data_IF_091523261168
#
_entry.id   IF_091523261168
#
_cell.length_a   1.000
_cell.length_b   1.000
_cell.length_c   1.000
_cell.angle_alpha   90.00
_cell.angle_beta   90.00
_cell.angle_gamma   90.00
#
_symmetry.space_group_name_H-M   'P 1'
#
loop_
_entity.id
_entity.type
_entity.pdbx_description
1 polymer ?
#
# COMPACT_ATOMS: atom_id res chain seq x y z
N UNK A 1 -55.29 -11.86 -15.32
CA UNK A 1 -54.97 -12.87 -14.97
C UNK A 1 -53.93 -13.43 -16.52
N UNK A 2 -52.82 -13.72 -16.39
CA UNK A 2 -51.49 -14.21 -15.88
C UNK A 2 -50.48 -13.91 -15.91
N UNK A 3 -49.73 -14.35 -14.92
CA UNK A 3 -48.54 -13.72 -14.84
C UNK A 3 -47.19 -14.57 -15.46
N UNK A 4 -46.43 -13.86 -16.24
CA UNK A 4 -45.80 -14.76 -16.87
C UNK A 4 -43.88 -14.82 -16.28
N UNK A 5 -43.57 -15.96 -15.82
CA UNK A 5 -42.26 -15.64 -14.79
C UNK A 5 -40.77 -16.03 -15.89
N UNK A 6 -39.97 -15.58 -15.17
CA UNK A 6 -38.78 -16.48 -15.61
C UNK A 6 -37.39 -15.41 -15.19
N UNK A 7 -37.02 -14.19 -14.22
CA UNK A 7 -35.86 -13.66 -13.71
C UNK A 7 -35.15 -15.14 -12.86
N UNK A 8 -34.69 -15.65 -14.09
CA UNK A 8 -33.22 -15.69 -14.23
C UNK A 8 -32.33 -16.04 -15.08
N UNK A 9 -31.82 -14.37 -14.43
CA UNK A 9 -30.35 -14.71 -14.91
C UNK A 9 -29.28 -14.01 -14.08
N UNK A 10 -28.12 -14.14 -14.04
CA UNK A 10 -27.07 -13.84 -13.12
C UNK A 10 -26.95 -14.49 -11.78
N UNK A 11 -26.58 -16.12 -12.11
CA UNK A 11 -25.86 -16.33 -11.13
C UNK A 11 -24.46 -16.66 -11.81
N UNK A 12 -23.38 -15.61 -11.93
CA UNK A 12 -21.96 -15.88 -12.35
C UNK A 12 -21.31 -15.32 -10.93
N UNK A 13 -21.06 -16.64 -10.72
CA UNK A 13 -19.84 -16.27 -9.65
C UNK A 13 -18.68 -15.05 -10.25
N UNK A 14 -18.74 -14.11 -9.68
CA UNK A 14 -17.80 -12.68 -9.83
C UNK A 14 -16.14 -13.67 -9.41
N UNK A 15 -15.82 -14.17 -10.35
CA UNK A 15 -14.40 -14.52 -10.13
C UNK A 15 -13.41 -13.07 -10.18
N UNK A 16 -13.12 -12.82 -8.68
CA UNK A 16 -12.65 -11.92 -7.83
C UNK A 16 -11.08 -12.48 -9.03
N UNK A 17 -10.83 -11.54 -10.03
CA UNK A 17 -9.62 -11.44 -10.79
C UNK A 17 -8.31 -10.95 -9.92
N UNK A 18 -7.90 -11.98 -9.05
CA UNK A 18 -6.99 -11.93 -8.19
C UNK A 18 -5.48 -12.19 -8.90
N UNK A 19 -5.44 -10.62 -9.56
CA UNK A 19 -3.79 -10.15 -10.46
C UNK A 19 -2.88 -11.60 -10.36
N UNK A 20 -2.64 -12.31 -11.26
CA UNK A 20 -1.46 -13.01 -11.06
C UNK A 20 -0.58 -12.25 -11.79
N UNK A 21 0.33 -11.02 -11.06
CA UNK A 21 0.96 -10.73 -11.69
C UNK A 21 2.24 -11.29 -11.62
N UNK A 22 3.13 -11.54 -12.44
CA UNK A 22 4.43 -12.32 -12.28
C UNK A 22 5.02 -12.45 -11.27
N UNK A 23 5.45 -13.90 -10.89
CA UNK A 23 6.46 -13.93 -9.82
C UNK A 23 7.33 -12.77 -9.51
N UNK A 24 7.83 -12.58 -8.42
CA UNK A 24 8.35 -11.43 -7.93
C UNK A 24 9.47 -12.44 -7.45
N UNK A 25 10.56 -12.45 -7.83
CA UNK A 25 11.96 -13.31 -7.67
C UNK A 25 12.45 -13.40 -6.38
N UNK A 26 12.66 -12.04 -5.72
CA UNK A 26 13.10 -11.71 -4.62
C UNK A 26 12.06 -11.45 -3.61
N UNK A 27 12.43 -12.22 -2.19
CA UNK A 27 11.58 -12.01 -1.09
C UNK A 27 12.26 -11.52 0.35
N UNK A 28 12.12 -11.37 0.95
CA UNK A 28 12.79 -10.86 2.23
C UNK A 28 11.63 -10.27 3.64
N UNK A 29 12.13 -10.73 5.00
CA UNK A 29 11.31 -10.01 5.81
C UNK A 29 11.93 -8.72 6.69
N UNK A 30 11.05 -8.21 6.57
CA UNK A 30 11.12 -6.91 7.44
C UNK A 30 11.14 -6.48 8.69
N UNK A 31 10.51 -7.41 9.42
CA UNK A 31 10.04 -7.12 10.47
C UNK A 31 10.34 -8.92 11.41
N UNK A 32 11.04 -9.07 12.46
CA UNK A 32 11.43 -10.31 13.78
C UNK A 32 10.05 -11.32 13.52
N UNK A 33 8.80 -10.44 13.56
CA UNK A 33 8.10 -11.13 14.07
C UNK A 33 7.11 -11.78 13.05
N UNK A 34 7.66 -11.72 11.70
CA UNK A 34 7.42 -12.72 10.72
C UNK A 34 6.13 -11.76 10.19
N UNK A 35 5.72 -10.46 9.91
CA UNK A 35 4.28 -9.73 9.71
C UNK A 35 4.35 -8.80 8.72
N UNK A 36 5.79 -8.88 7.95
CA UNK A 36 5.94 -7.79 7.21
C UNK A 36 7.09 -8.24 6.39
N UNK A 37 6.12 -8.75 4.83
CA UNK A 37 7.02 -9.30 3.95
C UNK A 37 7.10 -8.07 2.96
N UNK A 38 8.38 -8.40 1.83
CA UNK A 38 8.78 -7.62 1.03
C UNK A 38 9.24 -8.35 -0.31
N UNK A 39 8.30 -8.34 -1.60
CA UNK A 39 8.77 -9.16 -2.39
C UNK A 39 9.03 -8.03 -3.52
N UNK A 40 10.02 -8.31 -4.78
CA UNK A 40 10.21 -7.44 -5.25
C UNK A 40 11.14 -8.33 -6.98
N UNK A 41 11.07 -7.63 -7.75
CA UNK A 41 11.43 -7.89 -9.00
C UNK A 41 10.96 -7.35 -10.28
N UNK A 42 11.71 -6.85 -11.35
CA UNK A 42 11.77 -6.70 -12.38
C UNK A 42 10.29 -6.47 -13.44
N UNK A 43 9.46 -6.16 -13.51
CA UNK A 43 8.30 -6.15 -14.47
C UNK A 43 8.40 -4.95 -15.51
N UNK A 44 8.08 -5.18 -17.07
CA UNK A 44 8.06 -4.70 -17.95
C UNK A 44 8.85 -3.30 -17.70
N UNK A 45 10.42 -3.15 -17.78
CA UNK A 45 11.10 -2.13 -17.59
C UNK A 45 11.58 -1.75 -16.21
N UNK A 46 10.45 -2.00 -15.53
CA UNK A 46 10.79 -1.39 -14.07
C UNK A 46 10.95 -2.17 -12.68
N UNK A 47 10.67 -2.21 -11.84
CA UNK A 47 11.15 -2.76 -10.42
C UNK A 47 9.29 -2.47 -9.83
N UNK A 48 9.33 -3.54 -10.24
CA UNK A 48 7.46 -3.55 -9.17
C UNK A 48 7.90 -4.34 -7.57
N UNK A 49 7.52 -3.57 -6.57
CA UNK A 49 7.31 -4.05 -4.99
C UNK A 49 5.94 -4.86 -4.56
N UNK A 50 6.22 -5.54 -3.58
CA UNK A 50 4.89 -6.20 -3.27
C UNK A 50 4.70 -6.03 -1.71
N UNK A 51 4.26 -5.40 -0.74
CA UNK A 51 4.57 -5.41 0.61
C UNK A 51 3.27 -6.20 1.06
N UNK A 52 3.25 -7.47 1.62
CA UNK A 52 2.40 -8.25 2.33
C UNK A 52 2.43 -7.73 3.92
N UNK A 53 1.58 -7.40 4.52
CA UNK A 53 2.16 -6.34 5.76
C UNK A 53 1.06 -6.93 6.27
N UNK A 54 0.82 -7.65 7.96
CA UNK A 54 0.11 -7.52 9.32
C UNK A 54 -0.17 -6.06 9.83
N UNK A 55 -1.32 -5.76 10.09
CA UNK A 55 -1.52 -4.17 10.44
C UNK A 55 -2.77 -3.83 10.12
N UNK A 56 -2.76 -3.26 11.84
CA UNK A 56 -4.18 -2.26 12.36
C UNK A 56 -4.14 -1.10 11.93
N UNK A 57 -3.11 -0.51 11.49
CA UNK A 57 -2.90 0.98 11.05
C UNK A 57 -2.13 1.20 9.65
N UNK A 58 -1.33 1.73 9.76
CA UNK A 58 -0.58 2.49 8.54
C UNK A 58 0.77 1.58 8.58
N UNK A 59 1.59 1.30 7.43
CA UNK A 59 3.00 0.92 6.94
C UNK A 59 3.78 2.25 6.18
N UNK A 60 4.90 2.15 6.54
CA UNK A 60 6.14 3.20 5.90
C UNK A 60 6.92 2.04 5.29
N UNK A 61 7.34 2.31 4.12
CA UNK A 61 8.04 1.55 3.01
C UNK A 61 8.98 2.66 2.39
N UNK A 62 10.04 2.21 2.28
CA UNK A 62 11.01 3.28 1.81
C UNK A 62 12.68 3.22 1.62
N UNK A 63 13.22 3.96 0.84
CA UNK A 63 14.53 3.40 0.47
C UNK A 63 15.12 5.04 0.81
N UNK A 64 16.84 4.63 1.35
CA UNK A 64 17.73 5.77 2.09
C UNK A 64 19.08 4.89 1.68
N UNK A 65 19.81 6.50 1.16
CA UNK A 65 21.25 5.78 1.60
C UNK A 65 22.00 5.50 2.72
N UNK A 66 21.15 5.52 3.72
CA UNK A 66 21.77 5.30 4.99
C UNK A 66 20.79 4.19 5.83
N UNK A 67 20.06 4.30 5.49
CA UNK A 67 18.52 3.22 6.63
C UNK A 67 18.38 3.90 6.52
N UNK A 68 18.17 4.87 7.24
CA UNK A 68 17.49 6.07 8.10
C UNK A 68 15.96 6.93 7.26
N UNK A 69 15.32 7.19 7.87
CA UNK A 69 13.67 8.13 7.80
C UNK A 69 14.72 9.47 6.84
N UNK A 70 15.47 9.75 7.38
CA UNK A 70 15.50 11.59 7.12
C UNK A 70 16.02 11.08 5.05
N UNK A 71 15.06 12.36 4.22
CA UNK A 71 15.66 11.86 3.06
C UNK A 71 15.58 10.93 2.14
N UNK A 72 14.49 10.21 3.11
CA UNK A 72 13.77 8.68 2.42
C UNK A 72 13.08 9.17 1.34
N UNK A 73 13.00 8.29 0.34
CA UNK A 73 11.76 8.09 -0.56
C UNK A 73 10.69 6.93 -0.19
N UNK A 74 9.76 7.62 0.46
CA UNK A 74 8.70 6.85 1.38
C UNK A 74 7.39 7.09 0.74
N UNK A 75 6.97 5.88 0.76
CA UNK A 75 5.36 5.31 0.34
C UNK A 75 4.99 4.78 1.83
N UNK A 76 3.17 5.67 2.30
CA UNK A 76 2.68 5.56 3.50
C UNK A 76 1.72 4.44 2.74
N UNK A 77 0.97 3.10 3.25
CA UNK A 77 -0.06 2.18 3.31
C UNK A 77 -0.42 1.97 4.41
N UNK A 78 -1.84 1.25 3.97
CA UNK A 78 -2.74 1.02 5.22
C UNK A 78 -4.07 0.51 4.64
N UNK A 79 -4.89 -0.26 5.29
CA UNK A 79 -6.32 0.01 5.33
C UNK A 79 -7.34 0.58 6.01
N UNK A 80 -8.46 1.24 4.90
CA UNK A 80 -8.94 2.26 5.15
C UNK A 80 -10.71 1.95 4.39
N UNK A 81 -10.97 1.62 5.41
CA UNK A 81 -12.88 0.98 4.92
C UNK A 81 -12.71 -0.49 4.47
N UNK A 82 -11.63 -1.31 4.96
CA UNK A 82 -11.58 -2.61 4.03
C UNK A 82 -10.55 -2.52 2.62
N UNK A 83 -10.44 -1.37 2.09
CA UNK A 83 -9.32 -1.47 1.17
C UNK A 83 -7.74 -0.71 1.48
N UNK A 84 -7.07 -1.23 0.35
CA UNK A 84 -5.84 -0.89 0.67
C UNK A 84 -5.63 0.15 0.23
N UNK A 85 -4.81 1.51 0.98
CA UNK A 85 -4.21 2.68 -0.39
C UNK A 85 -2.61 2.67 0.07
N UNK A 86 -2.22 3.66 -0.88
CA UNK A 86 -0.58 3.67 -0.63
C UNK A 86 -0.66 5.14 -1.28
N UNK A 87 0.26 5.67 -0.52
CA UNK A 87 0.15 7.62 -0.54
C UNK A 87 1.71 7.35 -1.26
N UNK A 88 2.70 8.55 -1.36
CA UNK A 88 3.72 8.91 -1.47
C UNK A 88 4.39 9.70 -0.21
N UNK A 89 4.83 9.88 0.70
CA UNK A 89 5.31 10.44 1.66
C UNK A 89 6.10 11.22 1.21
N UNK A 90 5.73 13.01 0.95
CA UNK A 90 7.01 13.91 0.31
C UNK A 90 7.35 14.53 0.85
N UNK A 91 7.29 14.55 2.41
CA UNK A 91 7.99 14.86 3.36
C UNK A 91 8.13 14.05 4.47
N UNK A 92 9.75 13.46 4.64
CA UNK A 92 10.13 12.58 5.65
C UNK A 92 11.07 13.30 6.49
N UNK A 93 10.59 13.83 8.27
CA UNK A 93 10.98 14.51 8.73
C UNK A 93 11.68 13.55 9.94
N UNK A 94 12.75 14.03 10.66
CA UNK A 94 12.29 13.78 12.33
C UNK A 94 11.23 13.86 13.43
N UNK A 95 10.76 13.25 14.33
CA UNK A 95 9.68 14.07 15.11
C UNK A 95 10.24 14.87 15.64
N UNK A 96 10.93 15.72 15.90
CA UNK A 96 11.41 17.44 16.41
C UNK A 96 11.07 18.04 15.47
N UNK A 97 10.87 17.68 14.03
CA UNK A 97 11.11 19.44 13.47
C UNK A 97 9.09 19.55 13.11
N UNK A 98 9.14 20.50 13.30
CA UNK A 98 7.85 21.60 13.00
C UNK A 98 7.27 20.88 11.14
N UNK A 99 6.18 20.86 11.46
CA UNK A 99 5.57 20.34 9.93
C UNK A 99 5.18 21.56 9.04
N UNK A 100 5.03 21.91 7.92
CA UNK A 100 5.07 22.25 7.23
C UNK A 100 3.42 22.64 7.19
N UNK A 101 2.90 23.80 7.16
CA UNK A 101 1.03 23.85 6.95
C UNK A 101 0.00 23.29 7.04
N UNK A 102 -1.11 24.28 7.19
CA UNK A 102 -2.30 23.17 7.24
C UNK A 102 -2.99 22.55 6.24
N UNK A 103 -2.20 22.82 5.11
CA UNK A 103 -2.91 21.61 4.19
C UNK A 103 -2.12 20.64 3.61
N UNK A 104 -1.26 19.87 4.72
CA UNK A 104 -0.52 18.79 4.68
C UNK A 104 -1.31 17.43 5.51
N UNK A 105 -1.67 16.66 5.50
CA UNK A 105 -1.71 15.52 5.94
C UNK A 105 -0.87 15.03 6.63
N UNK A 106 -1.02 14.42 7.75
CA UNK A 106 0.11 13.39 8.56
C UNK A 106 -0.58 11.98 9.22
N UNK A 107 0.71 11.26 8.31
CA UNK A 107 0.85 10.10 9.80
C UNK A 107 2.32 9.70 10.03
N UNK A 108 2.19 9.67 11.35
CA UNK A 108 3.15 9.84 12.02
C UNK A 108 4.54 10.94 11.74
N UNK A 109 5.74 10.42 10.83
CA UNK A 109 6.77 11.27 10.55
C UNK A 109 6.39 11.64 8.91
N UNK A 110 5.53 11.27 8.54
CA UNK A 110 5.04 11.43 7.16
C UNK A 110 4.12 12.40 6.71
N UNK A 111 4.66 13.11 5.36
CA UNK A 111 3.48 14.35 5.43
C UNK A 111 2.93 14.10 3.73
N UNK A 112 1.91 14.55 3.59
CA UNK A 112 1.66 14.50 2.04
C UNK A 112 0.35 15.59 1.78
N UNK A 113 0.15 16.34 0.82
CA UNK A 113 -0.88 17.07 0.54
C UNK A 113 -2.67 16.59 0.31
N UNK A 114 -3.23 16.98 1.16
CA UNK A 114 -4.77 16.53 1.19
C UNK A 114 -5.00 16.94 -0.27
N UNK A 115 -6.15 15.85 -1.14
CA UNK A 115 -6.56 16.47 -2.16
C UNK A 115 -7.69 16.98 -2.02
#
# INVERSE_FOLDING_TARGET
MCRWPLLLLWLLPGAAAGGSGRPLPHRTLLDPEGKYWLNWGPQGGRLAFRLEVRTAGYVGFGFSPTGAMAAADIVVGGVAHGRPYLQPCLWAVPRTEPFPDENFQQQGNCCWAAR
#
